data_IF_146238056330
#
_entry.id   IF_146238056330
#
_cell.length_a   1.000
_cell.length_b   1.000
_cell.length_c   1.000
_cell.angle_alpha   90.00
_cell.angle_beta   90.00
_cell.angle_gamma   90.00
#
_symmetry.space_group_name_H-M   'P 1'
#
loop_
_entity.id
_entity.type
_entity.pdbx_description
1 polymer ?
#
# COMPACT_ATOMS: atom_id res chain seq x y z
N UNK A 1 -7.80 9.45 -2.26
CA UNK A 1 -7.49 8.69 -0.89
C UNK A 1 -6.47 8.31 -0.55
N UNK A 2 -6.16 8.24 1.31
CA UNK A 2 -5.10 7.98 1.01
C UNK A 2 -5.14 6.14 1.63
N UNK A 3 -4.22 5.85 1.55
CA UNK A 3 -4.26 4.53 2.18
C UNK A 3 -2.88 3.72 3.02
N UNK A 4 -3.00 2.82 4.15
CA UNK A 4 -1.63 2.56 4.79
C UNK A 4 -1.28 1.13 4.24
N UNK A 5 -0.38 1.01 3.46
CA UNK A 5 0.11 -0.27 3.25
C UNK A 5 1.21 -0.92 3.79
N UNK A 6 1.27 -2.13 4.12
CA UNK A 6 1.89 -2.31 5.63
C UNK A 6 2.36 -3.98 4.78
N UNK A 7 3.36 -4.90 4.93
CA UNK A 7 3.90 -6.30 4.38
C UNK A 7 5.00 -6.64 4.76
N UNK A 8 5.67 -7.50 3.87
CA UNK A 8 6.97 -7.77 3.67
C UNK A 8 7.45 -7.39 2.47
N UNK A 9 8.51 -6.60 2.44
CA UNK A 9 9.01 -6.47 0.96
C UNK A 9 10.47 -7.08 1.48
N UNK A 10 10.73 -8.25 -0.04
CA UNK A 10 11.93 -9.05 0.14
C UNK A 10 12.06 -9.75 1.34
N UNK A 11 11.33 -9.74 1.99
CA UNK A 11 11.34 -10.10 3.74
C UNK A 11 11.59 -9.69 5.02
N UNK A 12 11.66 -8.04 4.25
CA UNK A 12 11.57 -6.66 5.29
C UNK A 12 10.24 -6.46 5.26
N UNK A 13 9.52 -5.72 6.42
CA UNK A 13 8.33 -5.21 7.10
C UNK A 13 8.50 -3.69 6.23
N UNK A 14 7.70 -3.95 5.71
CA UNK A 14 7.06 -1.63 5.38
C UNK A 14 6.00 -1.38 5.51
N UNK A 15 6.18 -0.15 5.95
CA UNK A 15 4.86 0.78 6.35
C UNK A 15 4.68 1.89 5.63
N UNK A 16 3.65 2.38 4.51
CA UNK A 16 4.07 3.44 3.68
C UNK A 16 2.89 3.61 3.59
N UNK A 17 2.46 4.92 3.58
CA UNK A 17 1.30 5.80 2.67
C UNK A 17 1.25 6.50 1.32
N UNK A 18 0.45 5.65 0.92
CA UNK A 18 0.01 6.38 -0.41
C UNK A 18 -1.15 6.64 -0.87
N UNK A 19 -1.58 7.94 -1.54
CA UNK A 19 -2.58 8.18 -2.46
C UNK A 19 -3.38 7.45 -3.16
N UNK A 20 -4.17 6.64 -3.63
CA UNK A 20 -5.40 6.38 -4.45
C UNK A 20 -6.33 6.39 -4.61
N UNK A 21 -7.04 6.61 -5.17
CA UNK A 21 -8.51 6.77 -5.74
C UNK A 21 -9.35 5.73 -4.90
N UNK A 22 -9.28 4.56 -4.99
CA UNK A 22 -9.35 3.20 -4.02
C UNK A 22 -8.94 2.66 -3.25
N UNK A 23 -9.11 1.19 -3.24
CA UNK A 23 -8.18 0.36 -2.30
C UNK A 23 -7.98 -0.97 -3.50
N UNK A 24 -8.55 -0.92 -4.99
CA UNK A 24 -8.27 -1.65 -5.61
C UNK A 24 -7.35 -0.57 -6.36
N UNK A 25 -7.33 0.14 -6.39
CA UNK A 25 -6.37 1.27 -7.08
C UNK A 25 -5.16 1.42 -6.36
N UNK A 26 -5.04 1.29 -5.25
CA UNK A 26 -3.82 1.07 -4.62
C UNK A 26 -2.90 -0.30 -4.21
N UNK A 27 -4.51 -1.25 -4.64
CA UNK A 27 -3.33 -2.60 -4.54
C UNK A 27 -3.15 -2.69 -5.62
N UNK A 28 -3.10 -2.46 -6.67
CA UNK A 28 -2.49 -2.79 -8.32
C UNK A 28 -1.37 -1.72 -8.39
N UNK A 29 -1.30 -0.36 -8.25
CA UNK A 29 -0.53 -0.03 -8.04
C UNK A 29 0.52 -0.30 -6.85
N UNK A 30 0.53 -1.00 -6.06
CA UNK A 30 1.57 -1.15 -5.30
C UNK A 30 2.06 -2.71 -5.93
N UNK A 31 1.33 -3.35 -6.51
CA UNK A 31 1.85 -5.05 -7.07
C UNK A 31 2.21 -4.60 -8.15
N UNK A 32 2.42 -3.57 -9.19
CA UNK A 32 2.92 -3.12 -10.28
C UNK A 32 4.49 -2.73 -9.89
N UNK A 33 4.34 -2.07 -9.29
CA UNK A 33 5.72 -1.56 -8.31
C UNK A 33 6.63 -2.73 -7.92
N UNK A 34 5.62 -3.58 -7.12
CA UNK A 34 6.62 -5.09 -6.79
C UNK A 34 7.43 -5.50 -7.92
N UNK A 35 6.57 -5.74 -9.02
CA UNK A 35 6.62 -6.66 -10.16
C UNK A 35 7.51 -6.03 -11.13
N UNK A 36 7.49 -4.05 -10.83
CA UNK A 36 8.75 -3.34 -11.64
C UNK A 36 10.21 -3.34 -10.76
N UNK A 37 10.01 -4.04 -9.90
CA UNK A 37 11.04 -4.22 -9.01
C UNK A 37 11.49 -5.47 -8.53
N UNK A 38 11.16 -6.37 -8.86
CA UNK A 38 11.01 -7.64 -9.36
C UNK A 38 11.22 -8.18 -7.71
N UNK A 39 10.59 -7.67 -6.87
CA UNK A 39 10.37 -7.51 -5.34
C UNK A 39 9.26 -8.62 -5.06
N UNK A 40 9.55 -9.46 -4.02
CA UNK A 40 8.56 -10.68 -3.41
C UNK A 40 7.83 -9.85 -2.12
N UNK A 41 6.90 -10.02 -2.19
CA UNK A 41 5.96 -8.96 -1.36
C UNK A 41 4.98 -10.15 -0.75
N UNK A 42 5.02 -9.98 0.54
CA UNK A 42 4.01 -10.90 1.57
C UNK A 42 3.06 -10.43 2.64
N UNK A 43 1.97 -10.70 2.72
CA UNK A 43 1.60 -10.36 4.08
C UNK A 43 0.86 -9.12 3.94
N UNK A 44 0.55 -8.63 2.48
CA UNK A 44 0.27 -7.57 2.40
C UNK A 44 -1.22 -6.72 3.16
N UNK A 45 -1.75 -5.80 3.38
CA UNK A 45 -2.38 -5.36 4.21
C UNK A 45 -2.33 -3.76 4.13
N UNK A 46 -3.94 -3.65 3.38
CA UNK A 46 -3.76 -2.27 2.83
C UNK A 46 -5.37 -1.46 3.72
N UNK A 47 -5.25 -0.59 4.15
CA UNK A 47 -5.73 0.47 5.29
C UNK A 47 -6.28 1.34 4.31
N UNK A 48 -7.37 1.81 4.15
CA UNK A 48 -8.26 3.10 3.79
C UNK A 48 -7.73 4.16 5.38
N UNK A 49 -7.14 5.06 5.18
CA UNK A 49 -6.67 6.27 6.12
C UNK A 49 -7.93 7.14 6.06
N UNK A 50 -8.33 8.21 6.84
CA UNK A 50 -9.69 8.48 6.66
C UNK A 50 -8.99 9.72 7.11
N UNK A 51 -9.60 10.41 6.02
CA UNK A 51 -8.86 12.32 6.27
C UNK A 51 -9.62 13.08 7.44
N UNK A 52 -9.54 13.20 8.50
CA UNK A 52 -10.06 13.46 9.46
C UNK A 52 -10.64 14.67 9.39
N UNK A 53 -11.38 15.46 8.43
CA UNK A 53 -11.14 16.74 9.06
C UNK A 53 -11.87 17.10 9.98
N UNK A 54 -11.26 17.45 11.00
CA UNK A 54 -10.96 17.95 12.51
C UNK A 54 -11.54 18.98 12.32
N UNK A 55 -12.87 19.18 12.58
CA UNK A 55 -13.38 20.54 12.11
C UNK A 55 -12.93 21.28 13.70
#
# INVERSE_FOLDING_TARGET
MHFRVTGEWNGELFDRVIEAEDINDCYNHWMLWAQIAHADVTNICIEELKEHQTA
#
